data_IF_231260942416
#
_entry.id   IF_231260942416
#
_cell.length_a   1.000
_cell.length_b   1.000
_cell.length_c   1.000
_cell.angle_alpha   90.00
_cell.angle_beta   90.00
_cell.angle_gamma   90.00
#
_symmetry.space_group_name_H-M   'P 1'
#
loop_
_entity.id
_entity.type
_entity.pdbx_description
1 polymer ?
#
# COMPACT_ATOMS: atom_id res chain seq x y z
N UNK A 1 -19.83 30.93 -81.84
CA UNK A 1 -20.90 30.51 -80.83
C UNK A 1 -21.20 29.17 -81.15
N UNK A 2 -20.79 28.16 -80.12
CA UNK A 2 -19.67 27.90 -79.24
C UNK A 2 -20.08 26.56 -79.10
N UNK A 3 -18.89 25.65 -79.19
CA UNK A 3 -18.68 24.45 -79.29
C UNK A 3 -19.11 23.69 -78.07
N UNK A 4 -19.96 22.56 -77.98
CA UNK A 4 -19.36 21.39 -76.99
C UNK A 4 -18.52 20.50 -76.69
N UNK A 5 -18.28 20.84 -75.26
CA UNK A 5 -17.69 19.59 -74.20
C UNK A 5 -16.06 19.40 -74.65
N UNK A 6 -15.25 19.61 -73.74
CA UNK A 6 -15.86 18.65 -72.71
C UNK A 6 -14.84 18.97 -71.36
N UNK A 7 -15.51 19.05 -69.66
CA UNK A 7 -15.00 19.36 -68.34
C UNK A 7 -14.33 17.78 -67.57
N UNK A 8 -13.08 17.42 -66.89
CA UNK A 8 -12.70 15.97 -66.75
C UNK A 8 -14.58 15.49 -66.23
N UNK A 9 -14.20 13.87 -65.92
CA UNK A 9 -15.39 13.81 -64.63
C UNK A 9 -13.88 12.96 -63.70
N UNK A 10 -14.14 13.61 -62.23
CA UNK A 10 -13.40 13.51 -61.21
C UNK A 10 -13.93 12.44 -60.44
N UNK A 11 -13.01 11.20 -60.49
CA UNK A 11 -12.75 10.34 -60.11
C UNK A 11 -13.33 9.86 -58.40
N UNK A 12 -14.52 10.22 -57.99
CA UNK A 12 -14.69 10.26 -56.71
C UNK A 12 -13.91 8.63 -55.98
N UNK A 13 -13.46 8.56 -55.25
CA UNK A 13 -12.98 7.63 -54.77
C UNK A 13 -13.60 7.11 -53.48
N UNK A 14 -14.64 6.57 -53.54
CA UNK A 14 -15.58 6.14 -52.82
C UNK A 14 -14.90 5.57 -51.55
N UNK A 15 -15.53 6.06 -50.38
CA UNK A 15 -14.85 5.88 -49.38
C UNK A 15 -15.33 4.68 -48.70
N UNK A 16 -14.44 3.68 -48.74
CA UNK A 16 -15.36 1.89 -47.99
C UNK A 16 -16.15 2.32 -46.52
N UNK A 17 -17.03 1.74 -46.58
CA UNK A 17 -17.64 2.19 -45.17
C UNK A 17 -17.02 1.44 -44.41
N UNK A 18 -16.29 1.45 -43.31
CA UNK A 18 -15.47 0.03 -42.71
C UNK A 18 -16.46 -0.82 -41.77
N UNK A 19 -16.63 -1.80 -42.32
CA UNK A 19 -17.27 -2.94 -41.49
C UNK A 19 -16.99 -3.04 -40.49
N UNK A 20 -17.94 -3.49 -39.72
CA UNK A 20 -18.23 -3.81 -38.28
C UNK A 20 -16.95 -4.95 -37.17
N UNK A 21 -16.67 -4.31 -36.82
CA UNK A 21 -15.40 -4.92 -36.23
C UNK A 21 -15.76 -6.37 -35.61
N UNK A 22 -15.47 -7.76 -36.35
CA UNK A 22 -15.12 -8.75 -35.63
C UNK A 22 -14.64 -9.10 -34.59
N UNK A 23 -15.27 -9.86 -33.29
CA UNK A 23 -14.42 -10.26 -31.86
C UNK A 23 -13.52 -10.83 -31.91
N UNK A 24 -13.79 -11.79 -33.08
CA UNK A 24 -12.71 -12.81 -32.85
C UNK A 24 -11.37 -12.61 -34.09
N UNK A 25 -11.44 -11.53 -34.73
CA UNK A 25 -10.07 -11.28 -35.79
C UNK A 25 -8.90 -11.62 -35.08
N UNK A 26 -7.15 -11.68 -36.11
CA UNK A 26 -6.29 -11.31 -35.25
C UNK A 26 -5.78 -10.28 -34.07
N UNK A 27 -4.65 -10.31 -33.89
CA UNK A 27 -4.45 -9.33 -32.87
C UNK A 27 -3.67 -8.08 -33.65
N UNK A 28 -3.17 -8.80 -34.58
CA UNK A 28 -2.28 -7.61 -35.49
C UNK A 28 -3.32 -6.57 -36.30
N UNK A 29 -5.04 -7.27 -37.00
CA UNK A 29 -5.61 -6.39 -37.70
C UNK A 29 -5.97 -5.72 -36.16
N UNK A 30 -6.76 -5.89 -35.04
CA UNK A 30 -7.19 -4.87 -34.20
C UNK A 30 -6.41 -4.25 -33.83
N UNK A 31 -4.99 -4.25 -33.10
CA UNK A 31 -4.04 -3.06 -32.77
C UNK A 31 -4.11 -1.82 -34.27
N UNK A 32 -4.31 -2.54 -35.60
CA UNK A 32 -4.15 -1.90 -36.56
C UNK A 32 -5.13 -1.11 -37.14
N UNK A 33 -6.28 -1.78 -36.17
CA UNK A 33 -7.84 -0.78 -36.06
C UNK A 33 -8.61 -0.89 -37.80
N UNK A 34 -7.93 -1.95 -37.87
CA UNK A 34 -8.95 -3.08 -39.82
C UNK A 34 -9.37 -4.40 -39.67
N UNK A 35 -10.46 -3.97 -40.46
CA UNK A 35 -11.22 -5.80 -40.29
C UNK A 35 -10.30 -6.79 -40.57
N UNK A 36 -10.39 -7.73 -40.08
CA UNK A 36 -9.27 -8.85 -40.05
C UNK A 36 -10.95 -10.00 -40.75
N UNK A 37 -10.10 -11.12 -42.15
CA UNK A 37 -11.31 -11.73 -42.58
C UNK A 37 -10.71 -13.11 -41.77
N UNK A 38 -10.45 -13.44 -40.80
CA UNK A 38 -10.24 -14.75 -39.60
C UNK A 38 -9.99 -15.70 -40.38
N UNK A 39 -8.84 -15.99 -41.96
CA UNK A 39 -8.47 -17.02 -42.38
C UNK A 39 -7.29 -17.51 -41.45
N UNK A 40 -6.85 -18.81 -41.43
CA UNK A 40 -5.52 -19.17 -40.49
C UNK A 40 -5.12 -20.24 -41.92
N UNK A 41 -3.67 -20.38 -41.56
CA UNK A 41 -3.01 -19.63 -40.19
C UNK A 41 -2.48 -18.19 -40.36
N UNK A 42 -2.53 -17.28 -41.84
CA UNK A 42 -2.51 -15.95 -41.83
C UNK A 42 -3.58 -15.37 -42.45
N UNK A 43 -4.36 -14.12 -41.84
CA UNK A 43 -5.23 -14.02 -42.53
C UNK A 43 -4.97 -13.04 -43.78
N UNK A 44 -5.53 -12.98 -44.81
CA UNK A 44 -5.37 -12.41 -45.87
C UNK A 44 -4.34 -10.65 -46.39
N UNK A 45 -5.22 -9.64 -45.15
CA UNK A 45 -4.61 -8.46 -44.85
C UNK A 45 -3.16 -8.81 -43.90
N UNK A 46 -3.07 -9.90 -43.05
CA UNK A 46 -1.79 -10.06 -42.91
C UNK A 46 -0.68 -10.39 -43.95
N UNK A 47 -1.14 -11.09 -44.72
CA UNK A 47 -0.61 -11.77 -46.41
C UNK A 47 -0.14 -10.63 -47.06
N UNK A 48 -1.13 -10.15 -47.58
CA UNK A 48 -1.31 -8.76 -48.42
C UNK A 48 -0.05 -7.98 -47.96
N UNK A 49 -0.17 -7.67 -46.81
CA UNK A 49 0.40 -6.39 -46.05
C UNK A 49 2.00 -7.21 -45.79
N UNK A 50 2.22 -8.33 -45.78
CA UNK A 50 3.47 -9.09 -45.55
C UNK A 50 3.67 -8.91 -43.71
N UNK A 51 2.23 -9.28 -43.50
CA UNK A 51 3.08 -8.55 -41.37
C UNK A 51 2.56 -10.12 -40.91
N UNK A 52 3.73 -10.11 -39.86
CA UNK A 52 3.38 -11.13 -39.00
C UNK A 52 1.57 -11.57 -38.03
N UNK A 53 1.11 -12.49 -38.27
CA UNK A 53 0.13 -12.25 -38.61
C UNK A 53 -0.16 -13.16 -37.02
N UNK A 54 -0.73 -12.73 -35.73
CA UNK A 54 -0.64 -13.06 -34.34
C UNK A 54 -2.38 -13.58 -34.30
N UNK A 55 -2.66 -14.76 -34.04
CA UNK A 55 -4.17 -15.59 -34.84
C UNK A 55 -4.60 -15.11 -32.83
N UNK A 56 -6.07 -14.76 -33.51
CA UNK A 56 -6.41 -14.72 -31.92
C UNK A 56 -6.92 -16.26 -31.45
N UNK A 57 -6.73 -16.61 -29.82
CA UNK A 57 -6.53 -17.24 -29.75
C UNK A 57 -7.89 -17.40 -28.49
N UNK A 58 -9.17 -17.80 -28.52
CA UNK A 58 -9.80 -17.73 -27.58
C UNK A 58 -9.42 -18.74 -26.19
N UNK A 59 -8.90 -17.76 -24.73
CA UNK A 59 -8.64 -18.37 -23.73
C UNK A 59 -9.50 -19.89 -23.47
N UNK A 60 -8.53 -21.02 -23.41
CA UNK A 60 -8.82 -22.63 -22.85
C UNK A 60 -10.02 -22.06 -21.80
N UNK A 61 -11.00 -22.24 -21.84
CA UNK A 61 -12.17 -22.20 -20.72
C UNK A 61 -11.43 -23.39 -19.54
N UNK A 62 -10.91 -22.56 -18.10
CA UNK A 62 -10.29 -23.51 -16.98
C UNK A 62 -11.75 -24.50 -16.84
N UNK A 63 -11.25 -25.81 -16.86
CA UNK A 63 -11.84 -27.03 -16.13
C UNK A 63 -12.58 -26.61 -14.77
N UNK A 64 -12.98 -25.39 -14.36
CA UNK A 64 -13.65 -25.41 -12.81
C UNK A 64 -15.36 -25.03 -13.39
N UNK A 65 -15.59 -24.89 -14.26
CA UNK A 65 -16.87 -24.58 -14.81
C UNK A 65 -17.36 -25.46 -16.09
N UNK A 66 -17.53 -26.56 -15.25
CA UNK A 66 -18.28 -27.77 -16.35
C UNK A 66 -19.63 -28.09 -15.26
N UNK A 67 -21.02 -27.91 -16.28
CA UNK A 67 -21.91 -27.98 -15.31
C UNK A 67 -22.06 -29.59 -15.67
N UNK A 68 -22.33 -30.68 -14.68
CA UNK A 68 -22.76 -31.73 -14.04
C UNK A 68 -23.96 -32.12 -15.61
N UNK A 69 -23.46 -33.29 -16.42
CA UNK A 69 -24.90 -33.82 -17.09
C UNK A 69 -26.38 -34.10 -16.68
N UNK A 70 -27.35 -32.95 -17.20
CA UNK A 70 -28.41 -33.85 -17.18
C UNK A 70 -29.56 -33.49 -18.92
N UNK A 71 -29.45 -34.86 -19.58
CA UNK A 71 -30.17 -35.08 -20.58
C UNK A 71 -31.01 -33.70 -21.26
N UNK A 72 -30.62 -33.66 -22.29
CA UNK A 72 -31.37 -33.90 -23.67
C UNK A 72 -33.48 -33.68 -24.18
N UNK A 73 -33.62 -32.28 -24.10
CA UNK A 73 -35.28 -32.80 -25.21
C UNK A 73 -34.81 -31.26 -25.97
N UNK A 74 -34.29 -31.44 -27.07
CA UNK A 74 -34.85 -31.31 -28.60
C UNK A 74 -35.84 -29.85 -29.11
N UNK A 75 -35.18 -29.35 -29.72
CA UNK A 75 -36.01 -28.38 -31.06
C UNK A 75 -36.68 -27.03 -30.67
N UNK A 76 -37.17 -26.01 -31.80
CA UNK A 76 -36.34 -25.33 -32.72
C UNK A 76 -35.81 -24.01 -33.27
N UNK A 77 -35.36 -23.43 -33.92
CA UNK A 77 -35.00 -22.38 -34.75
C UNK A 77 -36.19 -21.31 -34.81
N UNK A 78 -35.84 -20.01 -35.15
CA UNK A 78 -36.66 -18.87 -35.34
C UNK A 78 -35.77 -17.50 -34.86
N UNK A 79 -35.31 -16.84 -35.76
CA UNK A 79 -34.64 -15.34 -35.73
C UNK A 79 -36.05 -14.86 -36.46
N UNK A 80 -35.92 -12.91 -36.19
CA UNK A 80 -36.18 -12.26 -35.24
C UNK A 80 -37.20 -11.29 -35.15
N UNK A 81 -37.36 -10.78 -33.81
CA UNK A 81 -37.97 -9.54 -34.31
C UNK A 81 -38.55 -9.06 -32.60
N UNK A 82 -37.90 -7.24 -32.24
CA UNK A 82 -38.07 -6.51 -31.47
C UNK A 82 -38.91 -6.91 -30.00
N UNK A 83 -38.35 -6.45 -29.11
CA UNK A 83 -39.06 -5.47 -28.46
C UNK A 83 -37.51 -4.44 -27.44
N UNK A 84 -37.22 -3.47 -27.74
CA UNK A 84 -36.84 -2.17 -26.61
C UNK A 84 -37.50 -2.10 -25.85
N UNK A 85 -37.21 -1.37 -24.31
CA UNK A 85 -37.82 -0.99 -23.66
C UNK A 85 -38.04 -1.27 -22.31
N UNK A 86 -37.18 -1.43 -21.25
CA UNK A 86 -37.20 -1.14 -19.85
C UNK A 86 -35.89 -1.36 -18.90
N UNK A 87 -35.63 0.16 -19.24
CA UNK A 87 -33.95 0.72 -17.85
C UNK A 87 -33.71 1.91 -18.64
N UNK A 88 -34.32 2.53 -17.80
CA UNK A 88 -34.21 4.03 -17.72
C UNK A 88 -34.54 4.21 -16.19
N UNK A 89 -32.79 4.11 -15.52
CA UNK A 89 -32.80 4.79 -14.49
C UNK A 89 -31.73 5.65 -15.03
N UNK A 90 -32.39 7.32 -14.51
CA UNK A 90 -31.68 8.22 -14.94
C UNK A 90 -29.85 8.55 -14.78
N UNK A 91 -29.63 8.90 -15.86
CA UNK A 91 -28.28 9.59 -16.15
C UNK A 91 -28.12 11.23 -15.09
N UNK A 92 -27.89 10.93 -13.78
CA UNK A 92 -27.12 12.06 -12.71
C UNK A 92 -25.99 12.58 -13.40
N UNK A 93 -25.96 13.24 -14.23
CA UNK A 93 -24.50 13.70 -14.98
C UNK A 93 -24.00 14.73 -13.36
N UNK A 94 -23.59 13.61 -12.56
CA UNK A 94 -22.95 15.02 -11.72
C UNK A 94 -21.01 14.85 -12.26
N UNK A 95 -21.07 16.09 -12.86
CA UNK A 95 -19.96 16.20 -13.20
C UNK A 95 -19.21 16.70 -11.71
N UNK A 96 -17.96 15.47 -11.71
CA UNK A 96 -17.08 15.94 -10.10
C UNK A 96 -16.01 16.88 -11.34
N UNK A 97 -15.35 17.82 -10.25
CA UNK A 97 -14.53 18.72 -10.46
C UNK A 97 -13.17 17.47 -10.45
N UNK A 98 -12.59 17.46 -11.57
CA UNK A 98 -10.99 16.84 -12.12
C UNK A 98 -10.18 16.99 -11.04
N UNK A 99 -10.32 17.17 -9.42
CA UNK A 99 -8.86 17.39 -8.85
C UNK A 99 -9.01 16.58 -7.36
N UNK A 100 -9.93 15.12 -7.56
CA UNK A 100 -9.67 14.35 -6.41
C UNK A 100 -9.07 12.79 -6.43
N UNK A 101 -8.10 12.68 -7.45
CA UNK A 101 -7.46 11.45 -7.82
C UNK A 101 -6.80 10.93 -6.50
N UNK A 102 -6.72 11.57 -5.35
CA UNK A 102 -6.12 11.01 -4.30
C UNK A 102 -6.23 11.31 -2.48
N UNK A 103 -5.79 10.54 -2.06
CA UNK A 103 -6.15 10.97 -0.67
C UNK A 103 -5.77 11.90 -0.21
N UNK A 104 -4.83 12.26 -0.74
CA UNK A 104 -4.23 13.84 -0.13
C UNK A 104 -5.10 14.91 -0.29
N UNK A 105 -5.62 14.81 -1.70
CA UNK A 105 -6.51 15.87 -2.24
C UNK A 105 -7.93 15.54 -1.54
N UNK A 106 -8.63 14.67 -1.48
CA UNK A 106 -9.46 14.53 -0.60
C UNK A 106 -9.10 15.32 1.07
N UNK A 107 -8.57 14.74 1.53
CA UNK A 107 -8.12 15.60 2.96
C UNK A 107 -7.80 16.90 3.17
N UNK A 108 -7.34 17.27 2.05
CA UNK A 108 -6.61 18.73 1.83
C UNK A 108 -7.65 19.51 1.94
N UNK A 109 -8.65 19.33 1.18
CA UNK A 109 -10.01 19.84 0.67
C UNK A 109 -11.08 19.81 1.70
N UNK A 110 -11.30 18.58 2.65
CA UNK A 110 -11.93 18.63 3.50
C UNK A 110 -11.75 18.57 5.01
N UNK A 111 -10.35 18.54 5.52
CA UNK A 111 -10.22 19.09 6.66
C UNK A 111 -8.66 19.51 6.63
N UNK A 112 -8.82 20.97 6.79
CA UNK A 112 -7.78 22.51 6.93
C UNK A 112 -6.85 21.50 8.52
N UNK A 113 -5.93 22.01 7.99
CA UNK A 113 -4.92 21.68 9.12
C UNK A 113 -5.27 22.30 10.56
N UNK A 114 -5.08 21.57 11.58
CA UNK A 114 -5.00 21.87 12.95
C UNK A 114 -4.20 23.12 13.22
N UNK A 115 -4.76 24.42 13.76
CA UNK A 115 -3.83 25.33 14.19
C UNK A 115 -2.50 24.47 14.71
N UNK A 116 -1.50 25.03 14.00
CA UNK A 116 -0.42 25.09 14.28
C UNK A 116 -0.14 25.59 15.41
N UNK A 117 -0.01 24.99 16.89
CA UNK A 117 0.21 26.10 18.00
C UNK A 117 1.64 26.32 17.98
N UNK A 118 2.38 27.24 17.65
CA UNK A 118 3.52 27.86 17.89
C UNK A 118 3.61 27.45 19.48
N UNK A 119 4.34 26.46 19.65
CA UNK A 119 4.88 26.24 20.99
C UNK A 119 5.66 27.45 21.45
N UNK A 120 5.58 28.09 21.48
CA UNK A 120 5.98 29.71 22.09
C UNK A 120 6.14 29.51 23.79
N UNK A 121 7.83 28.36 23.88
CA UNK A 121 8.46 28.67 25.12
C UNK A 121 7.62 29.29 26.37
N UNK A 122 6.89 28.81 27.19
CA UNK A 122 6.53 29.48 29.00
C UNK A 122 6.90 28.19 29.78
N UNK A 123 7.48 28.92 31.01
CA UNK A 123 8.26 28.11 31.59
C UNK A 123 7.37 27.13 32.74
N UNK A 124 7.99 26.37 33.34
CA UNK A 124 6.92 25.36 34.15
C UNK A 124 6.39 25.87 35.41
N UNK A 125 5.41 25.61 36.04
CA UNK A 125 4.46 25.66 36.53
C UNK A 125 4.65 24.14 37.93
N UNK A 126 4.89 25.03 39.03
CA UNK A 126 5.37 24.23 40.76
C UNK A 126 4.66 23.04 41.14
N UNK A 127 5.16 22.22 41.34
CA UNK A 127 4.73 21.26 41.94
C UNK A 127 3.32 21.31 43.49
N UNK A 128 2.64 20.80 43.49
CA UNK A 128 1.61 20.76 45.00
C UNK A 128 1.18 19.04 44.73
N UNK A 129 1.81 18.10 46.22
CA UNK A 129 1.35 17.00 46.24
C UNK A 129 0.38 16.38 47.28
N UNK A 130 -0.48 15.52 47.19
CA UNK A 130 -1.72 14.89 48.21
C UNK A 130 -1.77 13.41 47.62
N UNK A 131 -1.55 12.87 48.73
CA UNK A 131 -1.39 11.32 49.41
C UNK A 131 -2.32 10.81 49.15
N UNK A 132 -2.31 9.11 49.11
CA UNK A 132 -3.32 8.27 48.95
C UNK A 132 -4.47 7.53 49.72
N UNK A 133 -5.47 7.08 49.13
CA UNK A 133 -6.76 6.47 50.28
C UNK A 133 -7.31 5.38 49.81
N UNK A 134 -6.35 3.54 49.58
CA UNK A 134 -7.01 2.40 49.75
C UNK A 134 -8.52 1.95 49.53
N UNK A 135 -8.56 0.84 49.31
CA UNK A 135 -9.47 -0.15 48.65
C UNK A 135 -10.44 -0.37 49.93
N UNK A 136 -12.02 -0.71 49.34
CA UNK A 136 -12.04 -1.88 49.92
C UNK A 136 -12.67 -3.23 48.85
N UNK A 137 -12.43 -4.29 49.11
CA UNK A 137 -13.30 -5.71 48.88
C UNK A 137 -14.50 -6.12 49.68
N UNK A 138 -15.12 -6.71 48.44
CA UNK A 138 -16.28 -7.79 49.48
C UNK A 138 -17.62 -8.32 48.34
N UNK A 139 -17.23 -9.59 47.56
CA UNK A 139 -17.77 -11.12 48.25
C UNK A 139 -19.88 -10.56 48.08
N UNK A 140 -19.99 -11.29 47.06
CA UNK A 140 -21.45 -11.58 46.71
C UNK A 140 -22.48 -12.30 47.22
N UNK A 141 -23.74 -12.18 46.31
CA UNK A 141 -25.01 -13.58 46.68
C UNK A 141 -25.58 -12.94 45.44
N UNK A 142 -26.25 -14.62 44.84
CA UNK A 142 -26.87 -14.46 43.45
C UNK A 142 -28.18 -14.75 43.39
N UNK A 143 -28.58 -15.16 42.16
CA UNK A 143 -30.16 -15.90 41.87
C UNK A 143 -31.51 -14.55 41.59
N UNK A 144 -32.03 -14.22 40.69
CA UNK A 144 -32.41 -15.26 39.45
C UNK A 144 -32.80 -14.28 38.69
N UNK A 145 -33.35 -15.35 37.37
CA UNK A 145 -34.18 -15.64 35.97
C UNK A 145 -34.38 -14.03 35.34
N UNK A 146 -34.06 -14.09 33.91
CA UNK A 146 -34.84 -13.38 33.05
C UNK A 146 -34.65 -13.26 31.55
N UNK A 147 -34.90 -14.99 30.64
CA UNK A 147 -35.32 -14.24 29.59
C UNK A 147 -34.98 -13.56 29.18
N UNK A 148 -34.20 -12.76 28.39
CA UNK A 148 -34.28 -11.84 26.98
C UNK A 148 -33.74 -12.49 25.94
N UNK A 149 -34.39 -13.08 25.08
CA UNK A 149 -33.90 -13.65 23.78
C UNK A 149 -32.74 -12.78 22.73
N UNK A 150 -31.30 -13.21 23.15
CA UNK A 150 -30.34 -12.70 21.85
C UNK A 150 -31.20 -12.51 20.78
N UNK A 151 -31.68 -11.17 20.20
CA UNK A 151 -31.85 -10.74 19.24
C UNK A 151 -30.67 -10.59 18.57
N UNK A 152 -30.45 -11.67 17.55
CA UNK A 152 -29.37 -11.67 16.68
C UNK A 152 -29.37 -10.67 16.36
N UNK A 153 -27.97 -9.47 16.41
CA UNK A 153 -28.41 -8.30 15.24
C UNK A 153 -28.14 -8.27 14.22
N UNK A 154 -28.82 -8.54 13.27
CA UNK A 154 -28.90 -8.76 11.82
C UNK A 154 -27.74 -7.55 11.42
N UNK A 155 -26.45 -7.55 11.74
CA UNK A 155 -25.63 -6.37 10.98
C UNK A 155 -25.77 -6.63 9.36
N UNK A 156 -25.96 -5.54 8.86
CA UNK A 156 -25.87 -5.71 7.13
C UNK A 156 -24.72 -6.24 6.72
N UNK A 157 -24.77 -7.24 6.19
CA UNK A 157 -23.92 -8.17 5.40
C UNK A 157 -23.49 -7.53 4.23
N UNK A 158 -22.58 -7.64 4.02
CA UNK A 158 -21.78 -6.80 2.77
C UNK A 158 -21.81 -7.70 1.38
N UNK A 159 -22.67 -7.51 0.52
CA UNK A 159 -22.86 -8.38 -0.27
C UNK A 159 -21.34 -8.89 -1.65
N UNK A 160 -20.89 -9.70 -1.40
CA UNK A 160 -19.19 -9.93 -2.10
C UNK A 160 -19.83 -10.76 -2.89
N UNK A 161 -18.57 -10.35 -4.42
CA UNK A 161 -18.61 -11.07 -5.54
C UNK A 161 -17.64 -11.90 -5.76
N UNK A 162 -17.87 -13.15 -6.94
CA UNK A 162 -16.23 -13.47 -6.53
C UNK A 162 -15.13 -13.22 -7.57
N UNK A 163 -15.28 -11.59 -7.47
CA UNK A 163 -13.74 -11.37 -7.50
C UNK A 163 -13.25 -10.80 -6.42
N UNK A 164 -14.18 -9.99 -5.66
CA UNK A 164 -14.01 -9.65 -4.37
C UNK A 164 -13.59 -10.74 -3.64
N UNK A 165 -14.04 -12.15 -3.73
CA UNK A 165 -13.46 -12.71 -2.53
C UNK A 165 -12.33 -13.54 -2.81
N UNK A 166 -11.83 -13.26 -4.70
CA UNK A 166 -10.81 -13.85 -5.11
C UNK A 166 -9.46 -12.54 -4.06
N UNK A 167 -10.18 -11.70 -4.30
CA UNK A 167 -9.13 -10.71 -3.93
C UNK A 167 -9.20 -10.54 -2.24
N UNK A 168 -10.14 -11.01 -1.66
CA UNK A 168 -9.84 -10.56 -0.04
C UNK A 168 -8.92 -12.24 0.30
N UNK A 169 -9.28 -13.15 -0.49
CA UNK A 169 -8.71 -14.47 -0.12
C UNK A 169 -6.61 -14.64 -1.21
N UNK A 170 -6.82 -13.90 -1.76
CA UNK A 170 -5.28 -13.27 -2.25
C UNK A 170 -4.79 -12.23 -1.20
N UNK A 171 -5.53 -11.29 -0.92
CA UNK A 171 -4.98 -10.30 0.08
C UNK A 171 -4.60 -10.92 1.28
N UNK A 172 -4.89 -11.94 1.62
CA UNK A 172 -4.05 -12.23 3.23
C UNK A 172 -2.83 -13.20 2.80
N UNK A 173 -2.00 -13.58 2.02
CA UNK A 173 -1.09 -14.15 1.57
C UNK A 173 -0.16 -13.54 0.66
N UNK A 174 -0.52 -11.85 0.23
CA UNK A 174 0.54 -11.14 -0.32
C UNK A 174 0.63 -10.10 0.39
N UNK A 175 -0.19 -8.87 0.02
CA UNK A 175 0.61 -7.51 0.50
C UNK A 175 0.08 -7.31 1.90
N UNK A 176 -0.95 -8.63 2.47
CA UNK A 176 -1.20 -8.27 3.66
C UNK A 176 0.30 -8.47 5.14
N UNK A 177 0.92 -9.46 4.02
CA UNK A 177 2.25 -10.34 4.99
C UNK A 177 3.03 -8.99 5.07
N UNK A 178 3.18 -8.03 3.94
CA UNK A 178 4.28 -7.19 4.33
C UNK A 178 3.55 -6.18 5.35
N UNK A 179 2.32 -5.41 5.15
CA UNK A 179 1.60 -4.90 6.18
C UNK A 179 1.82 -5.16 7.63
N UNK A 180 1.90 -6.52 8.07
CA UNK A 180 2.01 -7.35 9.11
C UNK A 180 3.55 -7.79 9.26
N UNK A 181 4.75 -7.38 8.57
CA UNK A 181 6.16 -7.81 8.91
C UNK A 181 6.34 -7.51 10.43
N UNK A 182 6.10 -6.63 11.49
CA UNK A 182 6.27 -5.74 12.40
C UNK A 182 4.95 -6.33 13.65
N UNK A 183 3.90 -7.18 13.08
CA UNK A 183 3.01 -7.44 14.15
C UNK A 183 2.35 -8.84 14.07
N UNK A 184 3.04 -9.39 15.11
CA UNK A 184 2.79 -11.03 15.20
C UNK A 184 1.57 -11.36 15.68
N UNK A 185 0.25 -9.99 15.97
CA UNK A 185 -1.14 -10.10 15.54
C UNK A 185 -1.54 -10.55 14.75
N UNK A 186 -0.79 -10.12 13.44
CA UNK A 186 -1.77 -10.07 11.94
C UNK A 186 -2.44 -9.70 12.20
N UNK A 187 -2.69 -8.03 12.59
CA UNK A 187 -3.92 -7.36 12.16
C UNK A 187 -4.76 -7.36 11.14
N UNK A 188 -3.72 -7.05 10.22
CA UNK A 188 -3.85 -6.81 8.84
C UNK A 188 -4.91 -7.87 7.88
N UNK A 189 -4.08 -9.42 8.04
CA UNK A 189 -4.18 -10.28 7.21
C UNK A 189 -5.38 -11.14 8.44
N UNK A 190 -5.80 -11.00 9.40
CA UNK A 190 -6.69 -11.40 10.00
C UNK A 190 -7.78 -10.51 10.62
N UNK A 191 -7.79 -9.11 10.93
CA UNK A 191 -8.62 -8.24 11.96
C UNK A 191 -9.53 -7.76 10.29
N UNK A 192 -8.56 -6.75 9.85
CA UNK A 192 -8.72 -6.38 7.98
C UNK A 192 -10.14 -7.24 7.83
N UNK A 193 -9.53 -8.17 7.61
CA UNK A 193 -10.59 -9.57 7.02
C UNK A 193 -11.89 -9.67 7.39
N UNK A 194 -11.77 -10.33 8.93
CA UNK A 194 -13.42 -10.05 9.65
C UNK A 194 -13.77 -8.50 9.52
N UNK A 195 -13.64 -7.59 9.61
CA UNK A 195 -14.05 -6.36 9.11
C UNK A 195 -14.63 -5.80 7.93
N UNK A 196 -14.16 -6.61 7.28
CA UNK A 196 -14.35 -6.86 5.61
C UNK A 196 -15.64 -7.48 5.63
N UNK A 197 -16.42 -8.10 5.91
CA UNK A 197 -18.04 -8.93 6.65
C UNK A 197 -18.86 -7.63 6.83
N UNK A 198 -18.48 -6.48 6.94
CA UNK A 198 -19.37 -5.79 8.08
C UNK A 198 -19.20 -4.15 7.06
N UNK A 199 -17.75 -4.22 6.43
CA UNK A 199 -17.53 -2.65 6.04
C UNK A 199 -16.96 -2.42 4.75
N UNK A 200 -18.25 -2.02 3.83
CA UNK A 200 -18.19 -1.93 2.38
C UNK A 200 -16.72 -1.24 2.34
N UNK A 201 -16.02 -0.12 2.95
CA UNK A 201 -15.03 0.85 2.61
C UNK A 201 -13.85 -0.12 2.77
N UNK A 202 -13.93 -1.25 3.68
CA UNK A 202 -12.47 -1.92 3.59
C UNK A 202 -12.81 -2.84 2.99
N UNK A 203 -13.61 -3.54 2.59
CA UNK A 203 -14.10 -4.54 1.11
C UNK A 203 -13.08 -3.70 -0.55
N UNK A 204 -13.51 -2.38 -0.33
CA UNK A 204 -13.28 -1.43 -1.36
C UNK A 204 -11.48 -1.38 -1.60
N UNK A 205 -11.52 -0.86 -0.47
CA UNK A 205 -9.91 -0.61 0.27
C UNK A 205 -8.77 -1.91 0.04
N UNK A 206 -9.62 -2.88 0.62
CA UNK A 206 -8.38 -4.72 0.37
C UNK A 206 -8.82 -4.95 -0.96
N UNK A 207 -9.70 -4.99 -2.43
CA UNK A 207 -9.83 -5.30 -3.21
C UNK A 207 -8.97 -4.38 -4.06
N UNK A 208 -8.99 -2.86 -3.92
CA UNK A 208 -8.15 -1.62 -4.46
C UNK A 208 -6.90 -2.31 -4.71
N UNK A 209 -6.20 -2.72 -3.39
CA UNK A 209 -4.71 -2.36 -2.78
C UNK A 209 -4.00 -4.01 -3.26
N UNK A 210 -5.21 -4.96 -3.58
CA UNK A 210 -4.75 -6.30 -4.17
C UNK A 210 -5.19 -6.02 -5.65
N UNK A 211 -5.75 -5.99 -6.29
CA UNK A 211 -6.14 -5.73 -7.52
C UNK A 211 -4.42 -4.98 -8.20
N UNK A 212 -4.76 -4.15 -7.33
CA UNK A 212 -3.04 -3.49 -7.81
C UNK A 212 -1.98 -4.05 -7.73
N UNK A 213 -1.75 -4.85 -6.34
CA UNK A 213 -0.48 -5.60 -6.25
C UNK A 213 -0.87 -6.77 -7.87
N UNK A 214 -1.41 -7.20 -7.89
CA UNK A 214 -1.79 -8.14 -8.66
C UNK A 214 -1.07 -7.87 -10.16
N UNK A 215 -2.28 -6.68 -10.25
CA UNK A 215 -1.71 -5.57 -11.59
C UNK A 215 0.20 -5.88 -12.37
N UNK A 216 0.65 -5.45 -10.99
CA UNK A 216 2.27 -5.22 -10.99
C UNK A 216 3.12 -6.40 -11.63
N UNK A 217 2.47 -7.98 -11.51
CA UNK A 217 2.61 -9.07 -11.85
C UNK A 217 2.84 -9.17 -13.15
N UNK A 218 3.35 -10.44 -13.59
CA UNK A 218 3.49 -10.84 -15.30
C UNK A 218 2.21 -11.12 -15.23
N UNK A 219 1.41 -10.70 -16.65
CA UNK A 219 0.17 -11.07 -16.97
C UNK A 219 -0.86 -10.25 -16.02
N UNK A 220 -0.31 -9.58 -15.42
CA UNK A 220 -1.59 -8.84 -14.53
C UNK A 220 -2.21 -7.68 -14.93
N UNK A 221 -2.33 -7.16 -16.25
CA UNK A 221 -2.84 -6.59 -17.02
C UNK A 221 -4.53 -6.07 -16.84
N UNK A 222 -5.02 -7.84 -16.56
CA UNK A 222 -6.49 -7.89 -16.10
C UNK A 222 -7.09 -7.05 -15.04
N UNK A 223 -6.08 -7.38 -14.11
CA UNK A 223 -6.62 -6.10 -12.81
C UNK A 223 -6.10 -4.86 -12.33
N UNK A 224 -5.70 -4.22 -14.22
CA UNK A 224 -5.19 -2.74 -13.54
C UNK A 224 -6.93 -1.63 -13.42
N UNK A 225 -8.01 -2.62 -14.38
CA UNK A 225 -9.48 -1.58 -14.66
C UNK A 225 -9.95 -1.86 -12.80
N UNK A 226 -9.86 -3.29 -12.51
CA UNK A 226 -10.54 -3.49 -11.31
C UNK A 226 -9.82 -2.70 -9.87
N UNK A 227 -8.92 -2.61 -10.11
CA UNK A 227 -7.89 -1.64 -9.28
C UNK A 227 -7.88 -0.42 -9.34
N UNK A 228 -8.30 0.52 -9.88
CA UNK A 228 -8.54 1.80 -10.35
C UNK A 228 -10.41 1.90 -9.83
N UNK A 229 -11.03 1.39 -10.04
CA UNK A 229 -12.37 1.11 -9.92
C UNK A 229 -12.79 0.58 -8.32
N UNK A 230 -11.82 -0.12 -7.71
CA UNK A 230 -12.16 -0.10 -6.53
C UNK A 230 -11.53 1.10 -4.99
N UNK A 231 -10.39 1.27 -5.95
CA UNK A 231 -9.75 2.62 -5.30
C UNK A 231 -10.75 3.51 -5.56
N UNK A 232 -11.42 4.15 -6.62
CA UNK A 232 -12.30 5.43 -6.79
C UNK A 232 -13.14 4.96 -5.95
N UNK A 233 -13.92 3.93 -5.68
CA UNK A 233 -15.26 3.55 -5.00
C UNK A 233 -15.09 3.76 -3.40
N UNK A 234 -13.76 3.43 -2.98
CA UNK A 234 -13.09 3.43 -1.67
C UNK A 234 -13.42 5.08 -1.25
N UNK A 235 -12.56 6.07 -2.31
CA UNK A 235 -12.54 7.50 -1.65
C UNK A 235 -13.52 8.30 -2.06
N UNK A 236 -14.74 7.31 -2.61
CA UNK A 236 -16.12 8.36 -2.65
C UNK A 236 -16.91 8.00 -1.29
N UNK A 237 -16.14 6.87 -1.14
CA UNK A 237 -16.88 6.34 0.49
C UNK A 237 -16.45 7.35 1.21
N UNK A 238 -14.97 7.39 1.45
CA UNK A 238 -14.32 7.87 2.12
C UNK A 238 -14.76 9.39 2.43
N UNK A 239 -14.77 10.48 1.00
CA UNK A 239 -15.54 11.08 1.46
C UNK A 239 -16.84 11.61 2.15
N UNK A 240 -17.50 10.66 1.90
CA UNK A 240 -18.95 10.92 2.69
C UNK A 240 -18.66 10.65 3.83
N UNK A 241 -17.87 10.32 4.81
CA UNK A 241 -17.56 10.45 6.16
C UNK A 241 -16.33 11.04 6.69
N UNK A 242 -15.74 12.05 6.08
CA UNK A 242 -14.60 12.83 6.34
C UNK A 242 -15.47 14.23 6.37
N UNK A 243 -15.27 14.65 7.62
CA UNK A 243 -15.77 15.93 8.38
C UNK A 243 -17.28 15.99 9.02
N UNK A 244 -17.75 14.44 9.18
CA UNK A 244 -19.13 13.99 9.61
C UNK A 244 -18.84 13.45 11.14
N UNK A 245 -19.49 13.86 12.02
CA UNK A 245 -18.89 13.36 13.67
C UNK A 245 -19.24 11.62 13.88
N UNK A 246 -19.74 10.62 12.82
CA UNK A 246 -19.70 9.56 12.93
C UNK A 246 -18.99 8.43 12.09
N UNK A 247 -17.81 8.87 11.69
CA UNK A 247 -16.96 8.50 10.88
C UNK A 247 -16.68 7.26 11.26
N UNK A 248 -16.83 6.14 10.47
CA UNK A 248 -16.10 4.89 11.13
C UNK A 248 -15.33 4.39 11.56
N UNK A 249 -15.02 3.68 12.02
CA UNK A 249 -14.05 3.31 13.08
C UNK A 249 -12.93 2.70 11.75
N UNK A 250 -13.22 2.25 10.77
CA UNK A 250 -12.29 1.79 9.50
C UNK A 250 -11.65 2.84 8.97
N UNK A 251 -11.94 3.71 9.49
CA UNK A 251 -11.63 5.20 8.11
C UNK A 251 -9.99 5.04 8.26
N UNK A 252 -9.41 5.30 9.25
CA UNK A 252 -7.79 4.93 9.43
C UNK A 252 -7.27 3.88 9.03
N UNK A 253 -7.83 2.65 9.20
CA UNK A 253 -7.33 1.32 8.04
C UNK A 253 -7.76 1.23 7.09
N UNK A 254 -8.66 1.89 6.20
CA UNK A 254 -8.87 2.02 5.21
C UNK A 254 -7.82 3.01 4.43
N UNK A 255 -7.74 4.21 5.23
CA UNK A 255 -6.86 5.17 4.40
C UNK A 255 -5.68 4.71 4.56
N UNK A 256 -5.29 4.30 5.08
CA UNK A 256 -3.81 2.97 5.43
C UNK A 256 -3.66 2.12 4.32
N UNK A 257 -4.68 1.45 3.82
CA UNK A 257 -4.39 0.81 2.67
C UNK A 257 -4.70 1.27 1.34
N UNK A 258 -5.32 2.72 1.29
CA UNK A 258 -5.36 3.17 0.18
C UNK A 258 -3.84 4.18 -0.10
N UNK A 259 -3.06 4.53 1.06
CA UNK A 259 -1.92 5.29 1.08
C UNK A 259 -0.68 4.00 0.45
N UNK A 260 -1.43 2.45 1.03
CA UNK A 260 -0.03 1.69 0.50
C UNK A 260 -0.63 1.12 -1.19
N UNK A 261 -1.86 1.36 -1.46
CA UNK A 261 -2.01 1.35 -2.95
C UNK A 261 -1.66 2.51 -3.49
N UNK A 262 -1.53 3.54 -2.99
CA UNK A 262 -0.87 4.82 -3.96
C UNK A 262 0.55 5.00 -4.00
N UNK A 263 1.33 4.25 -3.09
CA UNK A 263 2.63 4.26 -2.91
C UNK A 263 3.32 3.29 -3.83
N UNK A 264 2.36 1.72 -3.83
CA UNK A 264 2.74 0.63 -5.27
C UNK A 264 2.09 1.12 -6.39
N UNK A 265 1.48 2.62 -6.99
CA UNK A 265 1.09 2.55 -8.04
C UNK A 265 1.84 4.00 -8.45
N UNK A 266 3.03 4.55 -7.74
CA UNK A 266 3.60 5.62 -8.01
C UNK A 266 4.33 5.76 -8.75
N UNK A 267 5.07 6.24 -10.24
CA UNK A 267 6.04 6.48 -10.92
C UNK A 267 6.88 7.22 -10.28
N UNK A 268 6.98 7.99 -9.50
CA UNK A 268 7.78 9.16 -9.52
C UNK A 268 7.60 9.76 -8.20
N UNK A 269 7.54 10.82 -7.83
CA UNK A 269 8.59 12.17 -6.55
C UNK A 269 6.69 12.48 -5.65
N UNK A 270 5.81 12.29 -5.91
CA UNK A 270 4.88 12.74 -5.15
C UNK A 270 4.25 11.83 -3.89
N UNK A 271 5.34 11.45 -3.55
CA UNK A 271 4.92 10.55 -2.21
C UNK A 271 4.27 11.18 -0.98
N UNK A 272 4.79 12.26 -0.72
CA UNK A 272 4.44 13.25 0.61
C UNK A 272 2.70 13.07 0.84
N UNK A 273 2.48 13.22 -0.79
CA UNK A 273 0.89 13.63 -0.43
C UNK A 273 0.07 12.42 -0.14
N UNK A 274 0.93 11.09 0.01
CA UNK A 274 -0.33 9.91 -0.09
C UNK A 274 -0.63 9.79 1.56
N UNK A 275 0.31 10.58 2.20
CA UNK A 275 0.34 10.28 4.10
C UNK A 275 -0.37 11.31 4.60
N UNK A 276 -0.40 12.63 4.13
CA UNK A 276 -0.96 13.53 4.66
C UNK A 276 -2.54 13.15 5.11
N UNK A 277 -3.72 12.57 4.91
CA UNK A 277 -4.89 12.08 5.02
C UNK A 277 -4.43 11.57 6.36
N UNK A 278 -3.51 10.23 6.33
CA UNK A 278 -3.74 9.36 7.57
C UNK A 278 -2.81 10.04 8.94
N UNK A 279 -2.21 11.02 8.45
CA UNK A 279 -1.44 11.70 9.54
C UNK A 279 -3.11 12.60 9.64
N UNK A 280 -3.15 13.00 9.53
CA UNK A 280 -4.35 14.06 9.84
C UNK A 280 -5.62 13.07 10.76
N UNK A 281 -5.94 12.04 10.27
CA UNK A 281 -6.85 10.70 11.02
C UNK A 281 -5.75 10.45 12.45
N UNK A 282 -5.01 10.27 12.25
CA UNK A 282 -4.05 9.83 13.60
C UNK A 282 -4.22 10.76 14.66
N UNK A 283 -3.06 12.28 14.78
CA UNK A 283 -3.75 13.27 14.84
C UNK A 283 -5.13 13.70 15.98
N UNK A 284 -5.91 13.63 15.01
CA UNK A 284 -7.38 13.74 15.26
C UNK A 284 -7.88 12.97 16.04
N UNK A 285 -7.60 11.61 15.86
CA UNK A 285 -8.17 10.22 16.68
C UNK A 285 -6.82 9.88 17.74
N UNK A 286 -6.29 10.49 18.29
CA UNK A 286 -5.09 10.19 19.19
C UNK A 286 -4.61 9.41 18.77
N UNK A 287 -4.47 8.60 17.86
CA UNK A 287 -3.66 7.31 17.48
C UNK A 287 -2.61 7.69 17.64
N UNK A 288 -1.83 6.47 18.72
CA UNK A 288 -0.08 6.29 18.46
C UNK A 288 0.23 5.03 18.69
N UNK A 289 1.54 4.50 19.00
CA UNK A 289 2.37 3.31 19.56
C UNK A 289 1.71 2.71 20.61
N UNK A 290 1.38 3.69 21.78
CA UNK A 290 0.42 3.37 22.77
C UNK A 290 -1.29 2.88 22.51
N UNK A 291 -1.77 2.66 21.66
CA UNK A 291 -3.07 2.20 20.95
C UNK A 291 -3.16 0.80 20.96
N UNK A 292 -4.20 0.09 20.60
CA UNK A 292 -4.62 -1.40 20.48
C UNK A 292 -5.18 -1.57 19.23
N UNK A 293 -4.96 -3.14 18.99
CA UNK A 293 -5.73 -3.09 17.52
C UNK A 293 -5.58 -3.09 15.93
N UNK A 294 -5.94 -2.43 14.88
CA UNK A 294 -5.85 -1.93 14.05
C UNK A 294 -5.62 -0.70 14.10
N UNK A 295 -6.11 0.21 15.46
CA UNK A 295 -5.01 1.79 15.21
C UNK A 295 -3.83 1.61 15.88
N UNK A 296 -3.56 0.30 16.33
CA UNK A 296 -1.68 0.56 16.40
C UNK A 296 -1.15 -0.09 15.76
N UNK A 297 -2.03 -0.99 14.87
CA UNK A 297 -1.01 -1.78 13.43
C UNK A 297 -1.37 -0.88 12.41
N UNK A 298 -2.28 0.15 12.26
CA UNK A 298 -2.71 1.61 11.37
C UNK A 298 -1.19 2.41 11.78
N UNK A 299 -0.78 2.28 13.00
CA UNK A 299 0.22 3.68 13.51
C UNK A 299 1.65 3.14 12.70
N UNK A 300 2.44 1.28 13.25
CA UNK A 300 3.16 1.12 12.69
C UNK A 300 3.40 1.25 11.51
N UNK A 301 1.86 0.65 10.59
CA UNK A 301 2.44 0.77 9.03
C UNK A 301 2.36 2.26 8.46
N UNK A 302 1.45 2.91 9.41
CA UNK A 302 1.90 4.24 8.76
C UNK A 302 3.46 5.25 9.26
N UNK A 303 3.65 4.76 10.31
CA UNK A 303 5.62 5.13 10.21
C UNK A 303 6.21 4.30 9.39
N UNK A 304 6.37 3.52 9.07
CA UNK A 304 7.01 2.63 7.98
C UNK A 304 6.95 3.20 6.88
N UNK A 305 5.80 3.62 6.21
CA UNK A 305 5.64 4.11 5.41
C UNK A 305 6.15 6.08 4.98
N UNK A 306 5.79 6.68 6.47
CA UNK A 306 6.49 7.94 6.28
C UNK A 306 8.49 7.82 6.50
N UNK A 307 8.86 6.40 7.09
CA UNK A 307 10.23 6.64 7.85
C UNK A 307 10.56 6.75 6.11
N UNK A 308 9.90 6.01 4.59
CA UNK A 308 10.28 5.55 3.29
C UNK A 308 10.42 6.56 2.26
N UNK A 309 9.11 7.43 2.68
CA UNK A 309 8.62 8.76 2.18
C UNK A 309 9.49 9.89 2.82
N UNK A 310 10.54 9.75 3.58
CA UNK A 310 11.40 10.73 4.55
C UNK A 310 12.25 10.70 4.23
N UNK A 311 12.70 9.36 3.79
CA UNK A 311 14.10 9.20 2.99
C UNK A 311 14.38 9.85 1.72
N UNK A 312 13.26 9.43 1.07
CA UNK A 312 12.84 9.65 -0.43
C UNK A 312 12.85 10.91 -0.86
N UNK A 313 12.50 11.99 -0.08
CA UNK A 313 12.10 13.48 -0.20
C UNK A 313 13.57 14.26 0.64
N UNK A 314 13.95 13.15 1.23
CA UNK A 314 15.44 14.14 2.55
C UNK A 314 14.74 15.16 3.26
N UNK A 315 13.18 15.00 3.72
CA UNK A 315 12.30 15.80 4.82
C UNK A 315 12.63 15.04 6.06
N UNK A 316 12.20 15.69 7.21
CA UNK A 316 11.98 15.27 8.66
C UNK A 316 10.73 14.58 8.64
N UNK A 317 10.01 13.42 9.34
CA UNK A 317 9.09 13.18 9.74
C UNK A 317 8.06 13.99 9.98
N UNK A 318 6.86 13.78 9.49
CA UNK A 318 5.77 14.44 9.98
C UNK A 318 5.50 14.71 10.98
N UNK A 319 5.13 13.76 11.70
CA UNK A 319 5.04 13.15 13.67
C UNK A 319 6.20 12.73 14.02
N UNK A 320 7.00 13.52 15.04
CA UNK A 320 8.17 13.47 15.55
C UNK A 320 7.86 12.37 16.54
N UNK A 321 9.16 11.36 16.15
CA UNK A 321 9.26 10.34 17.25
C UNK A 321 9.20 10.51 18.77
N UNK A 322 9.36 11.78 19.06
CA UNK A 322 9.00 11.91 20.81
C UNK A 322 8.20 11.72 20.79
N UNK A 323 6.66 12.34 19.66
CA UNK A 323 4.81 12.32 20.32
C UNK A 323 4.75 10.97 19.47
N UNK A 324 5.18 9.48 19.48
CA UNK A 324 4.47 8.78 19.15
C UNK A 324 4.36 7.20 20.19
N UNK A 325 4.54 8.28 21.35
CA UNK A 325 3.94 7.85 22.94
C UNK A 325 4.37 6.62 23.01
N UNK A 326 5.59 5.97 22.66
CA UNK A 326 6.37 4.90 22.77
C UNK A 326 6.39 4.11 24.43
N UNK A 327 6.24 2.90 24.65
CA UNK A 327 6.73 2.06 25.89
C UNK A 327 7.38 1.31 25.81
N UNK A 328 8.28 0.71 26.28
CA UNK A 328 9.38 -0.41 26.18
C UNK A 328 9.37 -1.00 27.69
N UNK A 329 8.83 -2.53 27.53
CA UNK A 329 9.28 -3.32 28.34
C UNK A 329 10.68 -3.53 28.79
N UNK A 330 11.11 -3.84 30.17
CA UNK A 330 12.23 -4.39 30.42
C UNK A 330 12.30 -5.79 29.60
N UNK A 331 13.45 -5.43 29.35
CA UNK A 331 13.94 -7.28 28.71
C UNK A 331 13.15 -7.15 27.53
N UNK A 332 12.67 -6.41 26.53
CA UNK A 332 11.75 -7.14 25.70
C UNK A 332 12.74 -8.19 24.60
N UNK A 333 11.45 -8.93 24.64
CA UNK A 333 12.33 -10.21 23.61
C UNK A 333 11.59 -10.92 22.51
N UNK A 334 10.34 -9.73 22.44
CA UNK A 334 9.32 -10.53 21.28
C UNK A 334 10.05 -9.27 19.87
N UNK A 335 10.32 -9.89 19.03
CA UNK A 335 11.20 -9.76 18.11
C UNK A 335 10.00 -8.47 17.04
N UNK A 336 8.76 -8.73 17.12
CA UNK A 336 7.93 -7.46 16.25
C UNK A 336 8.29 -6.52 17.16
N UNK A 337 7.97 -6.43 18.36
CA UNK A 337 8.27 -5.36 18.94
C UNK A 337 9.89 -4.76 19.19
N UNK A 338 10.68 -5.20 19.21
CA UNK A 338 11.55 -5.38 19.13
C UNK A 338 12.31 -4.49 17.64
N UNK A 339 11.52 -5.01 16.61
CA UNK A 339 11.61 -4.35 15.13
C UNK A 339 11.07 -2.86 15.22
N UNK A 340 9.76 -2.49 15.80
CA UNK A 340 9.44 -1.80 15.87
C UNK A 340 9.73 -0.81 17.11
N UNK A 341 10.73 -0.85 17.85
CA UNK A 341 11.68 -0.23 18.53
C UNK A 341 13.02 0.25 17.25
N UNK A 342 13.08 -0.49 16.72
CA UNK A 342 14.09 -0.16 15.60
C UNK A 342 13.74 0.98 14.57
N UNK A 343 12.76 0.75 14.16
CA UNK A 343 11.56 1.97 13.44
C UNK A 343 11.62 3.29 14.61
N UNK A 344 11.64 3.17 15.78
CA UNK A 344 11.75 4.48 16.33
C UNK A 344 13.13 5.03 16.45
N UNK A 345 14.25 4.26 16.88
CA UNK A 345 15.25 4.86 16.52
C UNK A 345 15.60 5.26 15.35
N UNK A 346 15.18 4.35 14.17
CA UNK A 346 15.78 5.10 12.91
C UNK A 346 14.62 6.48 12.34
N UNK A 347 13.41 6.48 13.12
CA UNK A 347 12.83 8.00 13.11
C UNK A 347 13.48 8.88 13.47
N UNK A 348 14.20 8.50 14.77
CA UNK A 348 15.38 9.66 15.32
C UNK A 348 16.52 10.29 14.40
N UNK A 349 16.48 8.91 13.98
CA UNK A 349 18.23 9.51 13.09
C UNK A 349 17.20 10.02 12.05
N UNK A 350 15.87 9.86 11.21
CA UNK A 350 15.98 10.70 10.11
C UNK A 350 15.77 12.25 10.52
N UNK A 351 15.05 12.83 11.62
CA UNK A 351 14.79 13.82 12.31
C UNK A 351 15.98 14.67 12.25
N UNK A 352 17.03 13.78 12.89
CA UNK A 352 18.51 14.71 13.25
C UNK A 352 18.72 14.94 11.56
N UNK A 353 19.35 14.13 10.82
CA UNK A 353 19.70 13.54 9.72
C UNK A 353 19.20 15.03 8.74
N UNK A 354 17.92 15.31 8.62
CA UNK A 354 17.03 15.94 8.15
C UNK A 354 16.54 17.51 8.17
N UNK A 355 16.98 17.61 9.44
CA UNK A 355 16.45 18.53 10.26
C UNK A 355 17.02 19.63 9.79
N UNK A 356 16.42 20.80 9.42
CA UNK A 356 17.24 22.06 8.91
C UNK A 356 17.80 23.15 10.25
N UNK A 357 18.35 23.45 9.97
CA UNK A 357 19.04 24.20 11.27
C UNK A 357 19.07 25.45 10.59
N UNK A 358 19.13 26.60 11.89
CA UNK A 358 18.75 28.08 11.13
C UNK A 358 20.44 28.86 11.39
N UNK A 359 21.08 28.04 12.40
CA UNK A 359 22.13 28.42 12.88
C UNK A 359 23.43 27.66 12.92
N UNK A 360 24.95 28.03 12.47
CA UNK A 360 25.75 27.14 11.67
C UNK A 360 26.70 26.38 13.12
N UNK A 361 26.71 27.32 14.15
CA UNK A 361 27.99 26.76 15.33
C UNK A 361 27.28 25.90 16.78
N UNK A 362 26.04 26.34 17.20
CA UNK A 362 25.56 25.17 18.43
C UNK A 362 24.72 24.36 17.68
N UNK A 363 24.76 24.21 16.52
CA UNK A 363 23.97 23.11 15.50
C UNK A 363 24.91 21.96 15.68
N UNK A 364 25.86 22.24 15.56
CA UNK A 364 27.30 20.80 14.68
C UNK A 364 27.18 19.84 16.25
N UNK A 365 27.25 21.11 17.69
CA UNK A 365 27.69 20.15 18.58
C UNK A 365 26.17 19.06 19.14
N UNK A 366 25.42 19.73 19.00
CA UNK A 366 23.82 19.37 19.68
C UNK A 366 23.62 18.20 18.49
N UNK A 367 23.73 18.31 17.11
CA UNK A 367 24.22 16.81 16.50
C UNK A 367 24.75 16.05 16.26
N UNK A 368 25.84 16.05 17.03
CA UNK A 368 27.08 15.12 17.72
C UNK A 368 26.66 14.35 18.09
N UNK A 369 26.10 15.28 19.64
CA UNK A 369 25.03 14.58 20.50
C UNK A 369 24.45 13.43 20.33
N UNK A 370 23.01 14.40 20.10
CA UNK A 370 22.25 13.40 19.11
C UNK A 370 22.18 11.90 18.32
N UNK A 371 23.53 12.08 17.46
CA UNK A 371 23.48 11.32 16.79
C UNK A 371 24.70 10.08 17.72
N UNK A 372 25.40 10.72 18.81
CA UNK A 372 26.23 9.44 19.62
C UNK A 372 25.11 9.00 20.41
N UNK A 373 24.03 9.68 20.96
CA UNK A 373 23.22 9.02 21.45
C UNK A 373 22.20 8.01 20.91
N UNK A 374 21.75 8.23 19.80
CA UNK A 374 21.04 7.25 18.52
C UNK A 374 22.47 6.10 19.04
N UNK A 375 23.74 6.38 18.60
CA UNK A 375 24.09 5.35 18.12
C UNK A 375 24.68 4.40 19.45
N UNK A 376 24.52 4.90 20.76
CA UNK A 376 24.64 3.95 22.25
C UNK A 376 23.20 3.08 22.34
N UNK A 377 22.28 4.01 21.85
CA UNK A 377 20.94 3.09 22.22
C UNK A 377 20.61 2.00 20.95
N UNK A 378 21.00 2.27 19.74
CA UNK A 378 21.07 1.06 18.39
C UNK A 378 22.13 0.40 19.40
N UNK A 379 23.43 0.39 19.93
CA UNK A 379 23.76 -0.48 20.18
C UNK A 379 23.58 -1.32 21.21
N UNK A 380 23.11 -0.41 22.32
CA UNK A 380 22.18 -1.27 23.28
C UNK A 380 20.78 -1.99 23.02
N UNK A 381 20.65 -1.90 21.78
CA UNK A 381 19.30 -2.31 21.44
C UNK A 381 20.02 -4.01 20.53
N UNK A 382 21.16 -3.94 20.03
CA UNK A 382 21.13 -5.01 19.34
C UNK A 382 21.82 -6.14 20.33
N UNK A 383 22.29 -5.39 21.07
CA UNK A 383 22.94 -6.31 22.80
C UNK A 383 21.72 -6.93 23.35
N UNK A 384 20.72 -6.59 23.03
CA UNK A 384 19.76 -6.92 23.80
C UNK A 384 19.00 -8.13 23.31
N UNK A 385 19.59 -8.38 22.06
CA UNK A 385 19.06 -9.47 21.40
C UNK A 385 19.40 -10.86 21.16
N UNK A 386 18.19 -11.68 20.87
CA UNK A 386 18.34 -13.01 20.14
C UNK A 386 18.97 -13.19 18.99
N UNK A 387 19.86 -14.36 19.19
CA UNK A 387 20.32 -15.01 17.67
C UNK A 387 19.73 -14.85 16.51
N UNK A 388 18.25 -15.19 16.85
CA UNK A 388 17.60 -15.06 15.76
C UNK A 388 17.76 -13.59 14.39
N UNK A 389 18.03 -12.43 15.24
CA UNK A 389 18.16 -11.02 14.30
C UNK A 389 19.90 -11.13 13.77
N UNK A 390 20.40 -12.20 13.99
CA UNK A 390 22.13 -12.14 13.24
C UNK A 390 21.66 -12.36 12.49
N UNK A 391 20.98 -13.48 11.81
CA UNK A 391 21.22 -14.16 10.33
C UNK A 391 22.24 -14.63 10.65
N UNK A 392 21.96 -16.04 9.68
CA UNK A 392 23.85 -17.10 9.23
C UNK A 392 23.79 -16.71 8.13
N UNK A 393 25.23 -16.60 7.67
CA UNK A 393 25.92 -16.63 5.73
C UNK A 393 26.26 -18.01 6.42
N UNK A 394 25.16 -18.36 4.54
CA UNK A 394 25.93 -19.71 3.99
C UNK A 394 26.12 -19.46 2.73
N UNK A 395 26.62 -20.59 1.87
CA UNK A 395 27.10 -20.12 0.58
C UNK A 395 28.64 -19.56 0.48
N UNK A 396 28.53 -20.09 -1.30
CA UNK A 396 30.00 -19.33 -1.48
C UNK A 396 30.08 -17.70 -1.50
N UNK A 397 30.92 -17.07 -1.14
CA UNK A 397 30.77 -15.50 -0.86
C UNK A 397 31.16 -15.38 -2.70
N UNK A 398 30.04 -14.39 -3.05
CA UNK A 398 30.70 -13.99 -5.01
C UNK A 398 31.93 -13.21 -5.26
N UNK A 399 32.00 -13.00 -6.71
CA UNK A 399 33.28 -12.29 -6.86
C UNK A 399 32.85 -11.18 -6.33
N UNK A 400 32.13 -10.10 -5.72
CA UNK A 400 31.66 -8.93 -5.29
C UNK A 400 31.84 -8.86 -3.62
N UNK A 401 31.89 -9.76 -3.48
CA UNK A 401 32.11 -9.77 -1.52
C UNK A 401 30.43 -10.07 -1.26
N UNK A 402 29.04 -10.59 -1.70
CA UNK A 402 28.13 -10.72 -1.68
C UNK A 402 27.91 -12.48 -0.95
N UNK A 403 27.28 -12.47 0.26
CA UNK A 403 27.14 -13.74 0.59
C UNK A 403 25.46 -14.00 1.35
N UNK A 404 24.54 -15.37 1.25
CA UNK A 404 23.28 -15.30 1.66
C UNK A 404 23.46 -14.86 2.89
N UNK A 405 22.16 -14.57 3.38
CA UNK A 405 22.32 -14.73 5.15
C UNK A 405 20.87 -16.00 5.30
N UNK A 406 20.67 -16.58 6.24
CA UNK A 406 19.25 -17.41 6.19
C UNK A 406 18.91 -16.29 7.40
N UNK A 407 17.23 -15.95 7.61
CA UNK A 407 16.61 -15.56 8.79
C UNK A 407 15.64 -16.72 9.19
N UNK A 408 15.55 -17.05 10.55
CA UNK A 408 14.38 -17.82 10.59
C UNK A 408 13.08 -16.98 10.92
N UNK A 409 13.25 -16.11 11.00
CA UNK A 409 11.98 -15.13 11.29
C UNK A 409 12.21 -14.13 10.25
N UNK A 410 11.13 -13.60 9.38
CA UNK A 410 10.86 -12.48 8.35
C UNK A 410 11.34 -11.17 8.67
N UNK A 411 10.53 -10.93 10.26
CA UNK A 411 10.38 -9.45 11.07
C UNK A 411 12.19 -9.58 10.91
N UNK A 412 12.93 -10.45 11.52
CA UNK A 412 14.17 -9.69 11.93
C UNK A 412 14.91 -9.61 10.34
N UNK A 413 14.81 -10.72 9.37
CA UNK A 413 15.14 -9.94 8.01
C UNK A 413 15.13 -8.43 7.29
N UNK A 414 14.05 -8.02 8.00
CA UNK A 414 13.43 -6.96 7.74
C UNK A 414 14.12 -5.92 8.52
N UNK A 415 14.10 -5.93 9.56
CA UNK A 415 14.45 -5.13 10.85
C UNK A 415 16.17 -4.69 10.36
N UNK A 416 16.84 -5.95 10.25
CA UNK A 416 18.23 -5.90 9.92
C UNK A 416 18.46 -5.14 8.66
N UNK A 417 17.62 -4.98 7.76
CA UNK A 417 17.67 -3.84 5.99
C UNK A 417 17.47 -2.78 7.04
N UNK A 418 16.41 -2.31 7.97
CA UNK A 418 16.11 -0.76 8.49
C UNK A 418 17.64 -0.65 9.34
N UNK A 419 18.11 -1.75 10.31
CA UNK A 419 19.85 -1.23 10.79
C UNK A 419 20.59 -1.22 10.22
N UNK A 420 21.18 -1.86 9.12
CA UNK A 420 22.08 -1.56 8.50
C UNK A 420 21.80 0.02 7.67
N UNK A 421 20.93 0.81 7.00
CA UNK A 421 19.94 1.96 6.66
C UNK A 421 20.15 2.72 7.46
N UNK A 422 19.75 2.48 9.14
CA UNK A 422 20.31 3.58 9.97
C UNK A 422 21.56 3.83 10.19
N UNK A 423 22.64 2.71 9.93
CA UNK A 423 23.48 3.19 10.51
C UNK A 423 24.29 3.64 8.87
N UNK A 424 23.90 3.61 7.46
CA UNK A 424 24.27 4.39 6.93
C UNK A 424 23.69 5.60 6.45
N UNK A 425 22.56 5.92 7.21
CA UNK A 425 22.21 7.28 7.10
C UNK A 425 22.93 8.29 8.31
N UNK A 426 23.25 7.72 9.50
CA UNK A 426 24.63 8.27 10.18
C UNK A 426 25.32 8.46 10.37
N UNK A 427 26.14 7.58 9.45
CA UNK A 427 27.37 7.60 8.45
C UNK A 427 27.67 9.20 7.38
N UNK A 428 26.51 8.43 7.01
CA UNK A 428 26.23 9.66 5.49
C UNK A 428 26.09 10.88 5.96
N UNK A 429 25.39 11.49 7.00
CA UNK A 429 25.64 12.57 7.74
C UNK A 429 26.33 13.80 6.84
N UNK A 430 25.91 14.97 6.17
CA UNK A 430 26.76 15.34 5.26
C UNK A 430 27.66 16.85 6.40
N UNK A 431 27.01 16.93 7.26
CA UNK A 431 27.33 17.75 8.55
C UNK A 431 28.54 16.84 9.41
N UNK A 432 28.60 15.58 9.38
CA UNK A 432 29.28 14.98 10.46
C UNK A 432 30.43 14.16 9.46
N UNK A 433 30.42 14.38 8.36
CA UNK A 433 31.16 13.24 6.99
C UNK A 433 32.98 13.37 7.42
N UNK A 434 33.64 12.00 7.41
CA UNK A 434 34.53 11.75 7.75
C UNK A 434 35.20 10.26 6.74
N UNK A 435 36.51 10.90 6.36
CA UNK A 435 37.21 9.73 5.71
C UNK A 435 37.04 8.22 6.42
N UNK A 436 36.76 8.21 7.60
CA UNK A 436 37.01 6.79 8.04
C UNK A 436 35.40 6.10 8.32
N UNK A 437 34.43 6.97 7.92
CA UNK A 437 32.80 6.42 7.80
C UNK A 437 32.42 6.08 6.60
N UNK A 438 33.31 5.81 4.98
CA UNK A 438 33.63 5.40 4.12
C UNK A 438 33.73 3.92 4.09
N UNK A 439 34.35 3.09 5.17
CA UNK A 439 34.37 1.39 4.68
C UNK A 439 33.06 1.18 6.06
N UNK A 440 32.74 1.63 6.26
CA UNK A 440 31.15 1.86 7.60
C UNK A 440 30.22 1.73 6.86
N UNK A 441 30.08 2.52 5.81
CA UNK A 441 29.02 2.50 5.18
C UNK A 441 28.71 1.67 3.94
N UNK A 442 30.22 1.23 3.57
CA UNK A 442 30.67 0.20 2.80
C UNK A 442 29.91 -1.18 3.09
N UNK A 443 30.47 -1.29 4.19
CA UNK A 443 30.27 -2.76 5.12
C UNK A 443 28.37 -2.65 5.22
N UNK A 444 27.72 -1.63 5.57
CA UNK A 444 26.60 -1.30 5.87
C UNK A 444 25.63 -1.74 4.37
N UNK A 445 26.12 -1.12 3.38
CA UNK A 445 25.45 -1.11 2.06
C UNK A 445 25.73 -3.12 1.56
N UNK A 446 26.82 -3.45 1.82
CA UNK A 446 27.20 -4.94 1.31
C UNK A 446 26.50 -6.04 2.34
N UNK A 447 25.94 -5.37 3.67
CA UNK A 447 25.36 -5.97 4.81
C UNK A 447 23.48 -6.33 3.97
N UNK A 448 23.21 -5.32 3.69
CA UNK A 448 21.56 -5.09 2.78
C UNK A 448 21.71 -5.63 1.33
N UNK A 449 22.72 -5.84 0.76
CA UNK A 449 22.84 -6.60 -0.38
C UNK A 449 22.75 -8.29 0.01
N UNK A 450 23.70 -8.07 0.87
CA UNK A 450 23.24 -9.68 1.54
C UNK A 450 22.40 -10.49 1.81
N UNK A 451 21.65 -9.53 2.49
CA UNK A 451 20.33 -10.12 2.87
C UNK A 451 19.12 -9.68 1.59
N UNK A 452 19.89 -8.75 0.84
CA UNK A 452 18.43 -8.79 -0.35
C UNK A 452 18.49 -9.98 -1.39
N UNK A 453 19.53 -10.45 -1.40
CA UNK A 453 19.78 -11.93 -2.24
C UNK A 453 20.58 -12.91 -1.39
N UNK A 454 19.40 -12.88 -0.55
CA UNK A 454 19.03 -14.24 0.49
C UNK A 454 17.70 -15.11 -0.06
N UNK A 455 17.27 -15.72 0.70
CA UNK A 455 16.09 -16.99 0.19
C UNK A 455 15.00 -16.23 1.26
N UNK A 456 14.90 -14.80 1.33
CA UNK A 456 13.94 -14.47 1.86
C UNK A 456 12.28 -13.97 1.55
N UNK A 457 11.17 -14.33 2.01
CA UNK A 457 9.70 -13.71 1.65
C UNK A 457 9.81 -12.83 0.90
N UNK A 458 8.95 -12.94 -0.18
CA UNK A 458 7.93 -11.80 -0.84
C UNK A 458 7.83 -10.43 -0.05
N UNK A 459 7.71 -10.23 1.66
CA UNK A 459 7.08 -9.05 2.19
C UNK A 459 8.48 -8.82 2.37
N UNK A 460 9.74 -9.49 2.91
CA UNK A 460 10.75 -8.74 3.10
C UNK A 460 11.43 -8.03 2.28
N UNK A 461 11.22 -8.84 0.65
CA UNK A 461 12.06 -8.19 0.07
C UNK A 461 11.67 -6.52 -1.05
N UNK A 462 10.05 -6.17 0.06
CA UNK A 462 9.31 -5.28 -0.69
C UNK A 462 10.52 -4.26 0.29
N UNK A 463 10.96 -4.24 1.21
CA UNK A 463 11.63 -3.58 2.15
C UNK A 463 13.64 -3.49 1.24
N UNK A 464 14.14 -4.45 0.97
CA UNK A 464 14.91 -4.19 0.05
C UNK A 464 15.20 -3.19 -1.06
N UNK A 465 14.71 -3.32 -2.08
CA UNK A 465 14.92 -2.38 -2.95
C UNK A 465 14.33 -0.75 -2.67
N UNK A 466 13.75 -0.67 -1.25
CA UNK A 466 13.48 0.69 -0.82
C UNK A 466 15.36 1.06 -0.19
N UNK A 467 15.84 0.35 0.40
CA UNK A 467 17.28 0.53 1.07
C UNK A 467 17.93 0.66 0.12
N UNK A 468 18.23 -0.30 -0.89
CA UNK A 468 19.33 -0.16 -2.39
C UNK A 468 19.44 1.27 -2.32
N UNK A 469 17.97 2.21 -2.90
CA UNK A 469 18.09 3.19 -3.75
C UNK A 469 18.96 4.76 -2.62
N UNK A 470 19.53 4.21 -1.49
CA UNK A 470 19.70 5.14 -0.31
C UNK A 470 21.34 4.95 -0.48
N UNK A 471 21.58 3.59 -1.08
CA UNK A 471 23.28 3.20 -0.93
C UNK A 471 23.77 3.98 -2.24
N UNK A 472 23.40 4.39 -3.07
CA UNK A 472 24.21 4.68 -4.68
C UNK A 472 24.04 6.48 -4.89
N UNK A 473 23.23 6.80 -4.22
CA UNK A 473 22.83 8.45 -3.92
C UNK A 473 23.16 9.38 -3.04
#
# INVERSE_FOLDING_TARGET
>A
MESLHEVPVKNTKKRRRGGQRRKTGCYTCKERHTPCDEKRPVCGNCERLRLSCRPFEPIKQCAWSAPGDANHASRPEQHPHQQQTLFQAGKRDASFPATMDSTCALFTAHMPDPPLYSITRTSPPKKTASTPHRHPQQQGVGVDDGSHGAEIISGAQVTLTAEMIHLLTTYRTTVATWMDIFDYNCAYQLDVLRRCMTSSLLVCSVCAFTAKHLSLLPLGDVWSAPATRYYGESLRTLISYIGTDSAPEDTLTATILLCSYEIIASQGEEHQRHLYGARLLILNRGVSASSVGLDRASFWIYVQHEITVALFNRTTLQISPKDWKVSWREKEVDEDVLANQLLWLLGRAVDVVFRQEQSMFTATTTLCGERREIHADVASWLDSWSPSFTGVKYGEIDGQGFSKLYFPMPCAAAAMIWYHLLHILLYAEPRLQHPSYIPLIEHHALEIGCIALSDIPNSVRSFSSQAIFYGIS
#
